data_IF_253712306911
#
_entry.id   IF_253712306911
#
_cell.length_a   1.000
_cell.length_b   1.000
_cell.length_c   1.000
_cell.angle_alpha   90.00
_cell.angle_beta   90.00
_cell.angle_gamma   90.00
#
_symmetry.space_group_name_H-M   'P 1'
#
loop_
_entity.id
_entity.type
_entity.pdbx_description
1 polymer ?
#
# COMPACT_ATOMS: atom_id res chain seq x y z
N UNK A 1 -4.80 13.98 13.24
CA UNK A 1 -4.22 13.22 13.50
C UNK A 1 -4.10 12.68 11.76
N UNK A 2 -3.23 13.44 10.55
CA UNK A 2 -3.96 13.41 9.47
C UNK A 2 -3.63 12.42 8.57
N UNK A 3 -4.47 11.62 8.32
CA UNK A 3 -4.75 10.19 7.28
C UNK A 3 -4.94 11.05 5.87
N UNK A 4 -3.75 10.72 4.95
CA UNK A 4 -3.78 10.47 3.95
C UNK A 4 -4.23 9.30 2.76
N UNK A 5 -5.01 9.70 2.26
CA UNK A 5 -5.60 8.74 1.53
C UNK A 5 -5.88 8.71 -0.19
N UNK A 6 -4.80 7.70 -0.71
CA UNK A 6 -4.44 7.77 -2.18
C UNK A 6 -5.38 6.21 -3.13
N UNK A 7 -6.05 6.62 -4.08
CA UNK A 7 -6.47 5.76 -5.12
C UNK A 7 -5.57 4.96 -5.59
N UNK A 8 -5.45 3.49 -5.62
CA UNK A 8 -5.02 2.76 -6.58
C UNK A 8 -5.37 2.50 -8.00
N UNK A 9 -4.49 2.17 -8.86
CA UNK A 9 -5.49 1.48 -9.99
C UNK A 9 -5.80 0.38 -10.03
N UNK A 10 -4.99 -0.71 -9.33
CA UNK A 10 -5.59 -1.85 -8.86
C UNK A 10 -7.12 -1.93 -8.34
N UNK A 11 -8.18 -2.77 -8.64
CA UNK A 11 -9.57 -3.30 -8.18
C UNK A 11 -9.32 -4.81 -7.42
N UNK A 12 -10.09 -4.51 -6.25
CA UNK A 12 -10.43 -4.81 -5.37
C UNK A 12 -10.96 -6.01 -5.87
N UNK A 13 -10.53 -7.57 -6.23
CA UNK A 13 -11.02 -8.84 -6.73
C UNK A 13 -12.28 -9.16 -5.90
N UNK A 14 -12.61 -9.17 -4.80
CA UNK A 14 -13.82 -9.58 -4.38
C UNK A 14 -15.43 -8.51 -4.62
N UNK A 15 -14.66 -7.02 -4.72
CA UNK A 15 -16.20 -6.46 -4.90
C UNK A 15 -15.59 -5.48 -5.86
N UNK A 16 -15.01 -5.65 -6.69
CA UNK A 16 -14.64 -4.49 -8.24
C UNK A 16 -14.07 -3.12 -7.68
N UNK A 17 -14.09 -2.47 -5.97
CA UNK A 17 -13.72 -1.57 -5.91
C UNK A 17 -12.42 -1.41 -6.03
N UNK A 18 -12.52 0.39 -5.87
CA UNK A 18 -10.82 1.06 -5.70
C UNK A 18 -10.04 0.11 -4.95
N UNK A 19 -8.72 0.10 -4.66
CA UNK A 19 -8.28 -0.43 -3.83
C UNK A 19 -7.44 1.36 -3.27
N UNK A 20 -7.08 0.95 -1.90
CA UNK A 20 -6.30 3.01 -1.40
C UNK A 20 -5.17 2.22 -0.57
N UNK A 21 -4.21 3.21 -0.55
CA UNK A 21 -3.24 3.43 0.08
C UNK A 21 -3.92 4.58 1.55
N UNK A 22 -4.09 3.86 2.24
CA UNK A 22 -4.05 5.23 3.42
C UNK A 22 -2.98 4.86 4.19
N UNK A 23 -2.66 6.43 4.40
CA UNK A 23 -0.67 6.53 5.43
C UNK A 23 -1.06 7.27 6.61
N UNK A 24 -0.59 7.32 7.76
CA UNK A 24 -0.46 8.36 8.76
C UNK A 24 1.27 8.51 8.93
N UNK A 25 1.93 8.97 10.63
CA UNK A 25 3.38 8.88 10.69
C UNK A 25 4.28 7.83 10.12
N UNK A 26 3.68 6.27 10.41
CA UNK A 26 4.34 5.52 10.98
C UNK A 26 3.72 4.08 9.85
N UNK A 27 2.84 4.27 9.34
CA UNK A 27 2.34 2.81 9.03
C UNK A 27 1.18 3.25 7.47
N UNK A 28 1.23 2.04 6.48
CA UNK A 28 0.75 2.08 4.93
C UNK A 28 -0.34 1.26 5.67
N UNK A 29 -1.43 1.35 5.50
CA UNK A 29 -2.52 -0.05 4.71
C UNK A 29 -2.94 0.44 3.95
N UNK A 30 -2.89 -0.51 2.87
CA UNK A 30 -3.06 -1.11 1.57
C UNK A 30 -4.60 -1.87 1.60
N UNK A 31 -5.61 -1.59 0.88
CA UNK A 31 -6.55 -2.20 0.98
C UNK A 31 -7.79 -1.76 0.27
N UNK A 32 -9.16 -2.49 0.64
CA UNK A 32 -10.54 -2.75 0.08
C UNK A 32 -11.36 -1.91 1.34
N UNK A 33 -11.74 -0.06 0.92
CA UNK A 33 -12.66 0.56 2.20
C UNK A 33 -14.52 -0.10 1.96
N UNK A 34 -14.09 -0.94 0.96
CA UNK A 34 -15.94 -1.55 1.05
C UNK A 34 -15.80 -2.85 1.31
N UNK A 35 -14.72 -3.87 1.90
CA UNK A 35 -14.68 -5.00 1.84
C UNK A 35 -14.42 -4.98 3.46
N UNK A 36 -13.56 -3.99 3.95
CA UNK A 36 -13.01 -3.52 4.96
C UNK A 36 -11.67 -4.61 4.89
N UNK A 37 -10.49 -4.98 4.34
CA UNK A 37 -9.60 -5.72 4.38
C UNK A 37 -8.53 -4.91 3.79
N UNK A 38 -7.69 -4.81 4.65
CA UNK A 38 -6.35 -4.03 4.66
C UNK A 38 -5.82 -4.64 5.02
N UNK A 39 -4.19 -4.96 4.81
CA UNK A 39 -2.89 -5.03 4.86
C UNK A 39 -1.81 -4.05 5.74
N UNK A 40 -1.70 -4.19 6.91
CA UNK A 40 -0.52 -3.08 7.40
C UNK A 40 0.75 -3.40 7.13
N UNK A 41 1.36 -2.13 6.82
CA UNK A 41 3.38 -2.34 6.85
C UNK A 41 3.49 -0.72 7.30
N UNK A 42 5.18 -0.85 7.85
CA UNK A 42 5.25 0.06 8.40
C UNK A 42 6.41 0.75 7.23
N UNK A 43 6.25 2.18 7.52
CA UNK A 43 6.57 2.94 6.19
C UNK A 43 8.13 2.69 6.39
N UNK A 44 8.74 3.04 7.95
CA UNK A 44 10.37 2.37 7.93
C UNK A 44 10.69 1.23 7.25
N UNK A 45 10.14 0.18 7.44
CA UNK A 45 10.24 -1.17 6.40
C UNK A 45 10.40 -0.91 4.90
N UNK A 46 9.27 -0.42 4.51
CA UNK A 46 8.96 -0.19 3.10
C UNK A 46 10.29 0.71 2.52
N UNK A 47 10.62 2.09 3.35
CA UNK A 47 11.84 2.85 2.69
C UNK A 47 12.90 1.65 2.90
N UNK A 48 12.94 0.78 3.61
CA UNK A 48 14.51 0.44 3.57
C UNK A 48 14.73 -0.38 1.94
N UNK A 49 13.55 -1.19 1.44
CA UNK A 49 12.96 -2.10 0.64
C UNK A 49 13.29 -1.15 -0.80
N UNK A 50 12.69 -0.17 -0.57
CA UNK A 50 12.02 0.59 -1.98
C UNK A 50 12.47 1.80 -2.21
N UNK A 51 13.55 2.69 -1.31
CA UNK A 51 14.51 3.62 -1.55
C UNK A 51 15.64 3.11 -2.36
N UNK A 52 15.81 3.75 -3.05
CA UNK A 52 16.87 3.67 -3.80
C UNK A 52 17.97 4.99 -3.19
N UNK A 53 18.63 4.83 -2.44
CA UNK A 53 19.44 5.84 -1.94
C UNK A 53 20.81 6.41 -2.77
N UNK A 54 21.15 5.64 -3.68
CA UNK A 54 21.83 6.26 -4.78
C UNK A 54 21.41 6.98 -5.51
N UNK A 55 20.56 6.76 -6.11
CA UNK A 55 19.73 7.54 -7.09
C UNK A 55 18.11 8.20 -6.65
N UNK A 56 18.06 8.35 -5.30
CA UNK A 56 17.40 8.93 -4.47
C UNK A 56 15.89 9.20 -5.03
N UNK A 57 15.21 7.66 -5.27
CA UNK A 57 14.72 7.65 -6.07
C UNK A 57 13.38 6.26 -5.08
N UNK A 58 12.11 6.69 -5.36
CA UNK A 58 11.25 5.65 -4.65
C UNK A 58 10.65 4.53 -5.85
N UNK A 59 10.65 3.48 -5.20
CA UNK A 59 9.97 2.63 -6.39
C UNK A 59 8.17 2.53 -6.08
N UNK A 60 8.01 3.18 -6.52
CA UNK A 60 6.39 3.31 -5.88
C UNK A 60 5.94 1.57 -6.62
N UNK A 61 6.27 1.76 -7.79
CA UNK A 61 5.47 0.38 -8.32
C UNK A 61 5.97 -1.15 -7.63
N UNK A 62 7.14 -0.87 -7.37
CA UNK A 62 7.24 -2.29 -6.75
C UNK A 62 6.48 -2.15 -5.29
N UNK A 63 6.49 -1.17 -4.90
CA UNK A 63 5.87 -0.80 -3.27
C UNK A 63 4.07 -1.55 -3.83
N UNK A 64 3.56 -0.95 -4.67
CA UNK A 64 2.25 -1.32 -4.69
C UNK A 64 2.03 -3.04 -5.54
N UNK A 65 2.86 -3.20 -6.05
CA UNK A 65 2.95 -4.73 -6.62
C UNK A 65 2.79 -6.02 -5.33
N UNK A 66 4.22 -5.45 -4.56
CA UNK A 66 4.04 -6.20 -3.44
C UNK A 66 2.89 -6.22 -2.57
N UNK A 67 2.42 -4.82 -2.17
CA UNK A 67 0.97 -5.21 -1.22
C UNK A 67 0.08 -5.40 -1.83
N UNK A 68 -0.20 -5.25 -3.00
CA UNK A 68 -1.27 -6.22 -3.87
C UNK A 68 -1.38 -7.18 -3.56
N UNK A 69 0.21 -8.13 -4.05
CA UNK A 69 0.49 -9.40 -3.77
C UNK A 69 -0.32 -10.09 -2.10
N UNK A 70 0.74 -9.37 -1.45
CA UNK A 70 0.01 -9.61 -0.37
C UNK A 70 -1.32 -9.22 0.42
N UNK A 71 -2.03 -8.48 -0.39
CA UNK A 71 -3.71 -8.24 -0.23
C UNK A 71 -3.98 -9.76 -0.51
N UNK A 72 -3.60 -10.01 -1.68
CA UNK A 72 -4.16 -11.53 -2.69
C UNK A 72 -3.85 -12.70 -1.72
N UNK A 73 -2.94 -12.75 -0.89
CA UNK A 73 -2.41 -13.78 0.07
C UNK A 73 -3.24 -14.40 1.23
N UNK A 74 -4.18 -13.06 2.09
CA UNK A 74 -4.69 -12.81 3.01
C UNK A 74 -4.23 -12.75 4.10
N UNK A 75 -3.15 -12.01 4.14
CA UNK A 75 -2.10 -11.65 4.46
C UNK A 75 -2.64 -11.19 6.46
#
# INVERSE_FOLDING_TARGET
MDLTVVEVANRCPLCGGALEIVEDRSYIWFGCRRCMRYVKREKRELARRYVDYASRRFDWRGLVSELYAVYLDGG
#
